data_IF_871504960139
#
_entry.id   IF_871504960139
#
_cell.length_a   1.000
_cell.length_b   1.000
_cell.length_c   1.000
_cell.angle_alpha   90.00
_cell.angle_beta   90.00
_cell.angle_gamma   90.00
#
_symmetry.space_group_name_H-M   'P 1'
#
loop_
_entity.id
_entity.type
_entity.pdbx_description
1 polymer ?
#
# COMPACT_ATOMS: atom_id res chain seq x y z
N UNK A 1 1.72 -24.90 -5.80
CA UNK A 1 1.54 -23.45 -5.46
C UNK A 1 0.73 -23.24 -4.08
N UNK A 2 1.07 -22.37 -2.98
CA UNK A 2 0.54 -21.86 -2.20
C UNK A 2 -0.75 -20.77 -2.72
N UNK A 3 -2.19 -20.98 -2.45
CA UNK A 3 -3.20 -20.36 -2.66
C UNK A 3 -2.95 -19.82 -1.17
N UNK A 4 -3.36 -18.79 -1.47
CA UNK A 4 -4.23 -17.60 -0.24
C UNK A 4 -5.63 -17.30 -0.48
N UNK A 5 -6.19 -17.87 0.17
CA UNK A 5 -7.50 -17.62 0.55
C UNK A 5 -8.31 -16.06 0.69
N UNK A 6 -9.39 -16.23 -0.44
CA UNK A 6 -9.74 -14.75 -0.60
C UNK A 6 -9.93 -13.85 0.42
N UNK A 7 -10.80 -14.31 0.95
CA UNK A 7 -10.84 -13.81 2.51
C UNK A 7 -9.61 -12.96 3.31
N UNK A 8 -8.35 -13.81 3.70
CA UNK A 8 -7.35 -13.40 3.90
C UNK A 8 -6.16 -12.54 3.54
N UNK A 9 -6.62 -12.53 1.94
CA UNK A 9 -6.05 -11.39 0.93
C UNK A 9 -6.54 -9.81 1.22
N UNK A 10 -8.42 -9.91 1.19
CA UNK A 10 -8.76 -8.95 1.62
C UNK A 10 -8.98 -8.51 2.80
N UNK A 11 -8.24 -9.25 4.43
CA UNK A 11 -8.10 -8.55 5.13
C UNK A 11 -6.84 -7.90 5.46
N UNK A 12 -5.45 -8.44 4.67
CA UNK A 12 -4.52 -8.10 4.41
C UNK A 12 -4.61 -6.35 3.75
N UNK A 13 -5.29 -6.88 3.14
CA UNK A 13 -5.27 -5.28 1.74
C UNK A 13 -6.00 -4.26 3.16
N UNK A 14 -6.69 -4.51 3.75
CA UNK A 14 -7.46 -3.44 4.94
C UNK A 14 -7.20 -3.43 6.02
N UNK A 15 -6.27 -4.37 6.79
CA UNK A 15 -5.92 -4.54 8.43
C UNK A 15 -4.74 -3.02 8.46
N UNK A 16 -4.22 -2.39 7.66
CA UNK A 16 -3.25 -1.31 7.94
C UNK A 16 -4.12 -0.51 7.14
N UNK A 17 -3.92 0.54 7.64
CA UNK A 17 -4.25 1.87 7.02
C UNK A 17 -3.41 2.52 5.92
N UNK A 18 -3.63 2.12 4.61
CA UNK A 18 -2.99 2.72 3.66
C UNK A 18 -1.54 3.81 3.78
N UNK A 19 -2.21 4.65 4.72
CA UNK A 19 -1.57 5.97 4.86
C UNK A 19 -0.46 5.74 5.67
N UNK A 20 -1.04 4.69 7.06
CA UNK A 20 -0.09 4.34 8.32
C UNK A 20 1.30 3.15 7.15
N UNK A 21 0.93 2.88 6.09
CA UNK A 21 1.36 1.48 5.38
C UNK A 21 2.92 2.60 4.78
N UNK A 22 2.07 3.56 4.04
CA UNK A 22 3.28 4.82 3.35
C UNK A 22 4.06 5.34 3.95
N UNK A 23 3.56 6.60 4.92
CA UNK A 23 4.44 7.07 5.81
C UNK A 23 5.73 6.42 6.90
N UNK A 24 4.98 5.28 7.62
CA UNK A 24 5.65 4.68 9.00
C UNK A 24 6.43 3.39 8.51
N UNK A 25 5.75 2.84 7.51
CA UNK A 25 6.46 1.36 7.44
C UNK A 25 7.40 1.19 6.05
N UNK A 26 6.77 1.88 4.97
CA UNK A 26 7.82 1.84 3.74
C UNK A 26 8.43 3.14 3.92
N UNK A 27 8.16 4.33 4.47
CA UNK A 27 8.55 5.27 4.02
C UNK A 27 8.75 5.81 3.19
N UNK A 28 8.11 5.92 2.70
CA UNK A 28 7.94 6.52 1.26
C UNK A 28 7.81 7.75 0.95
N UNK A 29 8.59 8.38 0.38
CA UNK A 29 8.02 10.20 0.56
C UNK A 29 6.87 10.47 0.34
N UNK A 30 6.24 11.24 1.67
CA UNK A 30 5.29 12.24 1.29
C UNK A 30 4.83 13.21 1.79
N UNK A 31 4.10 14.23 1.41
CA UNK A 31 3.59 15.03 2.06
C UNK A 31 1.98 16.05 1.66
N UNK A 32 1.53 16.51 2.79
CA UNK A 32 0.38 17.34 2.78
C UNK A 32 0.39 18.69 1.58
N UNK A 33 -0.10 18.43 0.45
CA UNK A 33 -0.45 19.56 -0.11
C UNK A 33 -2.01 19.85 -0.87
N UNK A 34 -2.38 21.19 -0.48
CA UNK A 34 -4.03 21.61 -0.61
C UNK A 34 -4.54 20.57 0.40
N UNK A 35 -4.28 20.23 1.32
CA UNK A 35 -4.98 19.50 2.78
C UNK A 35 -5.27 18.28 1.97
N UNK A 36 -4.49 17.65 1.04
CA UNK A 36 -4.67 16.18 0.64
C UNK A 36 -3.31 15.52 1.22
N UNK A 37 -3.28 14.21 1.52
CA UNK A 37 -1.77 13.39 1.74
C UNK A 37 -1.65 13.00 0.08
N UNK A 38 -0.39 13.22 -0.06
CA UNK A 38 0.45 12.76 -1.18
C UNK A 38 1.78 12.40 -0.93
N UNK A 39 1.65 10.95 -1.78
CA UNK A 39 3.23 9.85 -1.31
C UNK A 39 3.46 10.15 -2.75
N UNK A 40 4.86 9.87 -3.53
CA UNK A 40 5.95 10.05 -4.53
C UNK A 40 5.46 8.08 -4.85
N UNK A 41 4.59 8.17 -6.10
CA UNK A 41 3.91 7.01 -6.84
C UNK A 41 5.23 5.78 -6.88
N UNK A 42 5.26 4.99 -6.39
CA UNK A 42 6.44 3.93 -7.21
C UNK A 42 7.06 3.81 -8.32
N UNK A 43 5.39 3.91 -8.95
CA UNK A 43 5.83 3.48 -10.79
C UNK A 43 6.32 4.65 -11.75
N UNK A 44 5.55 5.90 -11.44
CA UNK A 44 5.62 7.59 -12.22
C UNK A 44 6.64 7.86 -11.55
N UNK A 45 7.02 7.66 -10.27
CA UNK A 45 7.95 8.99 -9.12
C UNK A 45 6.89 10.53 -9.19
N UNK A 46 5.48 10.36 -9.18
CA UNK A 46 5.24 11.60 -9.13
C UNK A 46 3.92 12.08 -8.09
N UNK A 47 3.71 12.84 -7.63
CA UNK A 47 2.80 13.11 -6.20
C UNK A 47 1.65 13.31 -6.80
N UNK A 48 1.08 13.10 -7.98
CA UNK A 48 -0.36 13.37 -8.37
C UNK A 48 -1.12 12.13 -7.83
N UNK A 49 -0.81 12.05 -6.23
CA UNK A 49 -1.52 10.64 -5.65
C UNK A 49 -2.72 10.86 -4.50
N UNK A 50 -3.37 9.83 -4.30
CA UNK A 50 -5.01 10.40 -3.23
C UNK A 50 -5.02 8.84 -2.63
N UNK A 51 -5.52 9.20 -1.50
CA UNK A 51 -5.81 7.75 -0.48
C UNK A 51 -7.69 7.89 -0.33
N UNK A 52 -8.12 7.07 -0.84
CA UNK A 52 -9.36 6.69 -0.40
C UNK A 52 -9.48 6.01 0.59
N UNK A 53 -9.92 6.64 1.98
CA UNK A 53 -9.92 5.84 3.56
C UNK A 53 -10.63 4.66 3.55
N UNK A 54 -11.95 4.99 2.89
CA UNK A 54 -13.14 4.43 3.00
C UNK A 54 -12.87 3.09 2.81
N UNK A 55 -12.02 2.36 1.71
CA UNK A 55 -11.83 1.11 1.03
C UNK A 55 -10.08 0.89 1.36
N UNK A 56 -10.05 2.00 1.79
CA UNK A 56 -8.26 1.19 2.08
C UNK A 56 -7.89 1.22 0.57
N UNK A 57 -7.84 2.30 -0.21
CA UNK A 57 -6.85 2.07 -1.54
C UNK A 57 -6.33 3.28 -2.21
N UNK A 58 -5.23 3.23 -2.76
CA UNK A 58 -4.57 4.51 -2.95
C UNK A 58 -4.67 4.90 -4.57
N UNK A 59 -4.88 5.52 -5.09
CA UNK A 59 -4.58 5.95 -6.80
C UNK A 59 -3.34 7.02 -6.98
N UNK A 60 -2.69 7.24 -8.24
CA UNK A 60 -2.66 7.73 -8.36
C UNK A 60 -2.81 8.56 -9.80
N UNK A 61 -3.05 9.36 -9.82
CA UNK A 61 -3.83 10.12 -11.05
C UNK A 61 -2.69 10.49 -12.00
N UNK A 62 -1.49 10.41 -12.25
CA UNK A 62 -0.46 10.61 -13.25
C UNK A 62 -0.68 9.13 -14.12
N UNK A 63 -0.41 8.05 -13.89
CA UNK A 63 -0.07 7.18 -14.59
C UNK A 63 -1.67 6.25 -13.83
N UNK A 64 -2.64 6.34 -13.39
CA UNK A 64 -3.37 6.24 -13.63
C UNK A 64 -4.16 4.68 -12.71
N UNK A 65 -2.65 4.39 -12.13
CA UNK A 65 -2.85 3.61 -11.47
C UNK A 65 -3.48 3.23 -10.20
N UNK A 66 -4.46 2.19 -9.83
CA UNK A 66 -4.72 2.06 -8.10
C UNK A 66 -3.95 0.62 -7.69
N UNK A 67 -3.37 1.15 -6.22
CA UNK A 67 -2.67 0.33 -5.36
C UNK A 67 -3.63 0.29 -4.38
N UNK A 68 -3.40 -1.07 -3.21
CA UNK A 68 -3.98 -1.81 -2.45
C UNK A 68 -2.66 -2.05 -1.51
N UNK A 69 -2.43 -2.62 0.05
CA UNK A 69 -1.33 -2.74 0.79
C UNK A 69 -0.27 -3.65 0.08
N UNK A 70 -0.89 -4.32 -0.44
CA UNK A 70 -0.17 -5.77 -1.00
C UNK A 70 0.76 -4.72 -2.18
N UNK A 71 -0.02 -4.17 -3.52
CA UNK A 71 0.40 -3.39 -4.53
C UNK A 71 1.45 -2.46 -4.03
N UNK A 72 1.57 -1.88 -2.86
CA UNK A 72 1.80 -0.97 -2.39
C UNK A 72 3.28 -1.29 -1.83
N UNK A 73 3.47 -2.52 -1.66
CA UNK A 73 4.54 -3.58 -1.05
C UNK A 73 5.58 -4.17 -1.90
N UNK A 74 4.73 -4.31 -3.07
CA UNK A 74 5.18 -5.01 -3.98
C UNK A 74 6.05 -4.18 -4.76
N UNK A 75 5.26 -2.96 -5.19
CA UNK A 75 6.20 -1.97 -6.31
C UNK A 75 7.51 -1.02 -4.92
N UNK A 76 7.19 -0.41 -4.11
CA UNK A 76 8.30 -0.23 -3.27
C UNK A 76 9.15 -0.93 -2.70
N UNK A 77 9.28 -2.78 -2.63
CA UNK A 77 10.20 -3.23 -1.86
C UNK A 77 11.28 -4.20 -3.24
N UNK A 78 9.88 -3.91 -4.80
CA UNK A 78 10.53 -4.40 -6.09
C UNK A 78 10.58 -6.46 -5.60
N UNK A 79 9.37 -6.65 -4.76
CA UNK A 79 9.28 -7.94 -4.65
C UNK A 79 7.89 -8.60 -4.87
N UNK A 80 8.07 -9.75 -5.05
CA UNK A 80 6.77 -10.47 -5.59
C UNK A 80 5.25 -10.54 -4.69
N UNK A 81 4.29 -11.30 -5.16
CA UNK A 81 3.01 -11.14 -4.72
C UNK A 81 3.17 -12.35 -3.48
N UNK A 82 4.32 -13.47 -3.33
CA UNK A 82 4.27 -14.04 -1.82
C UNK A 82 4.78 -13.43 -1.02
N UNK A 83 5.81 -12.55 -1.25
CA UNK A 83 6.45 -11.97 -0.18
C UNK A 83 6.37 -10.81 0.38
N UNK A 84 5.61 -10.29 -0.72
CA UNK A 84 3.82 -8.71 -0.18
C UNK A 84 3.38 -9.44 0.85
N UNK A 85 2.46 -10.75 0.66
CA UNK A 85 1.73 -11.25 1.93
C UNK A 85 2.10 -11.57 2.98
N UNK A 86 3.20 -12.45 2.48
CA UNK A 86 4.29 -12.52 3.55
C UNK A 86 4.53 -11.43 4.89
N UNK A 87 5.27 -10.31 4.15
CA UNK A 87 5.47 -9.59 4.58
C UNK A 87 4.25 -8.57 5.67
N UNK A 88 3.45 -8.68 4.66
CA UNK A 88 2.17 -7.73 5.69
C UNK A 88 1.67 -8.70 6.89
N UNK A 89 1.52 -10.19 6.40
CA UNK A 89 1.52 -10.98 7.59
C UNK A 89 2.01 -10.67 8.97
N UNK A 90 3.55 -10.95 8.63
CA UNK A 90 4.34 -11.02 9.73
C UNK A 90 4.20 -9.49 10.60
N UNK A 91 4.24 -8.17 9.46
CA UNK A 91 3.72 -7.05 10.20
C UNK A 91 2.57 -6.66 10.99
N UNK A 92 1.03 -7.85 10.74
CA UNK A 92 0.60 -7.53 11.62
C UNK A 92 0.63 -8.90 12.68
N UNK A 93 1.33 -9.87 12.56
CA UNK A 93 1.52 -10.61 13.74
C UNK A 93 2.50 -9.94 14.95
N UNK A 94 3.27 -9.42 14.64
CA UNK A 94 4.46 -8.08 14.94
C UNK A 94 3.96 -6.79 15.52
N UNK A 95 2.47 -6.71 15.61
CA UNK A 95 1.49 -5.23 16.23
C UNK A 95 0.52 -6.13 17.22
N UNK A 96 0.63 -7.35 17.84
CA UNK A 96 0.17 -7.49 19.26
C UNK A 96 1.04 -7.47 19.94
#
# INVERSE_FOLDING_TARGET
>A
MKKFPSNELFELRNAIPVEILIQNILRVPCKTSEGVFRFLCPVCNEFQTGINPNVNLVRCFRCERNFNAIDLVMENQGCGFKESVVFLKQLLGNMQ
#
